data_IF_422889535969
#
_entry.id   IF_422889535969
#
_cell.length_a   1.000
_cell.length_b   1.000
_cell.length_c   1.000
_cell.angle_alpha   90.00
_cell.angle_beta   90.00
_cell.angle_gamma   90.00
#
_symmetry.space_group_name_H-M   'P 1'
#
loop_
_entity.id
_entity.type
_entity.pdbx_description
1 polymer ?
#
# COMPACT_ATOMS: atom_id res chain seq x y z
N UNK A 1 -12.85 18.05 2.49
CA UNK A 1 -13.10 16.80 0.86
C UNK A 1 -12.35 17.55 0.24
N UNK A 2 -12.06 18.60 -0.37
CA UNK A 2 -11.06 19.11 -1.43
C UNK A 2 -9.23 18.77 -1.22
N UNK A 3 -9.16 18.47 0.22
CA UNK A 3 -7.93 18.48 0.37
C UNK A 3 -7.11 16.90 0.53
N UNK A 4 -8.42 16.23 0.33
CA UNK A 4 -8.44 14.66 0.60
C UNK A 4 -8.34 14.22 -0.77
N UNK A 5 -9.24 15.02 -1.70
CA UNK A 5 -9.17 14.72 -3.02
C UNK A 5 -8.22 14.72 -3.85
N UNK A 6 -7.53 15.79 -3.33
CA UNK A 6 -6.09 16.90 -3.90
C UNK A 6 -4.89 15.70 -3.69
N UNK A 7 -5.45 15.33 -2.35
CA UNK A 7 -3.94 13.81 -1.67
C UNK A 7 -4.25 12.82 -2.58
N UNK A 8 -5.29 12.25 -2.64
CA UNK A 8 -5.48 11.05 -3.47
C UNK A 8 -4.89 11.36 -5.36
N UNK A 9 -5.10 12.30 -5.77
CA UNK A 9 -4.30 13.01 -7.32
C UNK A 9 -2.69 12.77 -6.96
N UNK A 10 -2.83 13.18 -5.86
CA UNK A 10 -1.20 13.37 -5.68
C UNK A 10 -0.63 12.26 -5.42
N UNK A 11 -1.11 11.29 -4.49
CA UNK A 11 -0.28 10.04 -4.45
C UNK A 11 -0.79 9.30 -5.48
N UNK A 12 -1.74 9.01 -6.48
CA UNK A 12 -1.75 8.25 -7.63
C UNK A 12 -0.21 8.81 -8.73
N UNK A 13 -0.73 10.26 -8.65
CA UNK A 13 0.42 10.46 -9.98
C UNK A 13 1.50 9.99 -9.21
N UNK A 14 2.14 10.63 -8.03
CA UNK A 14 3.59 10.16 -7.43
C UNK A 14 3.26 8.34 -7.56
N UNK A 15 2.79 7.43 -7.41
CA UNK A 15 2.98 6.19 -7.67
C UNK A 15 3.49 5.97 -8.69
N UNK A 16 2.46 6.61 -9.84
CA UNK A 16 2.66 6.46 -11.15
C UNK A 16 4.74 6.92 -11.65
N UNK A 17 4.42 7.84 -11.18
CA UNK A 17 5.75 8.12 -12.05
C UNK A 17 6.91 7.20 -11.16
N UNK A 18 7.09 6.27 -9.69
CA UNK A 18 7.86 6.29 -8.94
C UNK A 18 7.76 4.73 -9.83
N UNK A 19 6.48 4.27 -10.46
CA UNK A 19 6.33 2.91 -10.72
C UNK A 19 6.94 3.15 -12.45
N UNK A 20 6.80 3.94 -12.88
CA UNK A 20 7.02 4.42 -14.63
C UNK A 20 8.61 4.94 -14.35
N UNK A 21 9.93 5.36 -13.49
CA UNK A 21 10.93 5.70 -13.01
C UNK A 21 11.76 4.36 -12.31
N UNK A 22 11.02 3.08 -12.21
CA UNK A 22 11.89 2.37 -11.44
C UNK A 22 13.46 1.88 -11.67
N UNK A 23 14.00 2.14 -13.03
CA UNK A 23 14.88 2.04 -12.98
C UNK A 23 16.01 3.33 -12.69
N UNK A 24 15.37 4.25 -12.80
CA UNK A 24 16.01 5.60 -12.58
C UNK A 24 16.16 5.73 -11.23
N UNK A 25 15.44 5.32 -10.30
CA UNK A 25 15.56 4.93 -9.26
C UNK A 25 17.12 4.39 -8.60
N UNK A 26 16.89 3.01 -9.24
CA UNK A 26 17.78 2.09 -9.07
C UNK A 26 19.25 2.33 -9.44
N UNK A 27 19.07 3.36 -10.45
CA UNK A 27 20.57 3.70 -10.78
C UNK A 27 21.01 5.30 -10.08
N UNK A 28 19.56 5.73 -9.12
CA UNK A 28 20.58 6.99 -8.52
C UNK A 28 21.00 6.56 -7.14
N UNK A 29 20.63 5.31 -6.65
CA UNK A 29 20.93 4.72 -5.65
C UNK A 29 22.75 4.32 -5.67
N UNK A 30 22.84 3.71 -7.17
CA UNK A 30 23.72 3.41 -7.24
C UNK A 30 24.56 4.79 -8.06
N UNK A 31 24.19 5.86 -8.00
CA UNK A 31 25.10 6.65 -8.37
C UNK A 31 25.30 7.17 -7.09
N UNK A 32 24.36 6.95 -6.01
CA UNK A 32 24.88 8.13 -4.51
C UNK A 32 25.75 7.05 -3.74
N UNK A 33 25.78 5.69 -4.36
CA UNK A 33 27.00 4.96 -2.84
C UNK A 33 27.62 4.49 -3.94
N UNK A 34 28.64 5.35 -4.50
CA UNK A 34 29.97 5.11 -5.72
C UNK A 34 30.55 4.12 -4.91
N UNK A 35 31.20 4.40 -3.61
CA UNK A 35 32.44 3.79 -3.19
C UNK A 35 31.61 2.62 -2.35
N UNK A 36 30.42 1.85 -2.87
CA UNK A 36 30.04 0.51 -2.38
C UNK A 36 29.93 -0.41 -3.66
N UNK A 37 30.33 -1.60 -3.61
CA UNK A 37 29.80 -2.72 -4.88
C UNK A 37 28.76 -2.59 -5.14
N UNK A 38 28.87 -2.49 -6.73
CA UNK A 38 26.94 -2.25 -7.12
C UNK A 38 26.11 -3.68 -6.88
N UNK A 39 26.36 -4.56 -6.76
CA UNK A 39 25.85 -5.81 -6.81
C UNK A 39 25.13 -5.78 -5.12
N UNK A 40 25.72 -5.27 -4.38
CA UNK A 40 25.43 -5.12 -2.35
C UNK A 40 24.43 -3.98 -2.74
N UNK A 41 24.57 -2.56 -3.58
CA UNK A 41 23.92 -1.38 -3.64
C UNK A 41 21.94 -2.14 -4.24
N UNK A 42 22.51 -3.27 -4.81
CA UNK A 42 21.76 -3.25 -6.00
C UNK A 42 19.94 -4.64 -4.92
N UNK A 43 21.26 -5.05 -4.44
CA UNK A 43 20.53 -6.16 -3.14
C UNK A 43 19.80 -6.03 -2.25
N UNK A 44 20.51 -4.54 -1.55
CA UNK A 44 19.57 -3.63 -0.71
C UNK A 44 18.53 -3.24 -1.18
N UNK A 45 18.60 -2.35 -1.82
CA UNK A 45 17.06 -1.95 -3.34
C UNK A 45 16.61 -2.84 -3.40
N UNK A 46 16.66 -4.16 -4.06
CA UNK A 46 15.42 -5.16 -3.78
C UNK A 46 15.14 -5.48 -2.69
N UNK A 47 15.60 -5.91 -1.95
CA UNK A 47 15.48 -6.23 -0.14
C UNK A 47 14.42 -5.29 0.40
N UNK A 48 14.76 -3.61 0.16
CA UNK A 48 13.61 -2.88 0.71
C UNK A 48 12.34 -3.04 0.07
N UNK A 49 12.30 -3.35 -1.56
CA UNK A 49 11.37 -3.58 -1.81
C UNK A 49 10.40 -4.67 -1.88
N UNK A 50 11.00 -5.59 -1.60
CA UNK A 50 10.58 -6.99 -0.95
C UNK A 50 9.75 -6.95 0.30
N UNK A 51 10.54 -6.10 1.60
CA UNK A 51 9.77 -5.56 2.01
C UNK A 51 8.73 -5.09 2.41
N UNK A 52 8.43 -4.04 1.38
CA UNK A 52 7.71 -2.77 1.34
C UNK A 52 6.35 -3.56 0.56
N UNK A 53 6.55 -4.86 -0.52
CA UNK A 53 5.48 -5.31 -0.86
C UNK A 53 4.64 -6.58 -0.22
N UNK A 54 5.70 -6.86 0.88
CA UNK A 54 5.53 -7.95 1.84
C UNK A 54 4.63 -7.17 3.19
N UNK A 55 4.59 -6.23 3.24
CA UNK A 55 3.71 -5.14 4.24
C UNK A 55 2.18 -4.67 3.20
N UNK A 56 2.45 -4.06 2.16
CA UNK A 56 1.37 -4.19 1.59
C UNK A 56 0.38 -5.09 1.25
N UNK A 57 1.06 -6.28 1.16
CA UNK A 57 0.45 -7.80 0.49
C UNK A 57 -0.09 -8.27 2.36
N UNK A 58 0.13 -8.23 3.18
CA UNK A 58 0.16 -8.49 4.90
C UNK A 58 -1.54 -7.34 4.81
N UNK A 59 -1.05 -5.65 4.77
CA UNK A 59 -2.41 -4.83 4.93
C UNK A 59 -3.18 -5.33 4.21
N UNK A 60 -3.61 -5.69 2.76
CA UNK A 60 -4.81 -5.97 2.26
C UNK A 60 -5.24 -7.59 2.41
N UNK A 61 -4.42 -8.38 3.24
CA UNK A 61 -4.77 -9.31 3.99
C UNK A 61 -6.09 -9.05 5.32
N UNK A 62 -5.21 -7.99 5.79
CA UNK A 62 -5.80 -7.44 7.24
C UNK A 62 -7.36 -7.18 6.86
N UNK A 63 -7.42 -6.36 5.77
CA UNK A 63 -8.43 -5.94 5.41
C UNK A 63 -9.63 -6.84 5.23
N UNK A 64 -9.05 -7.65 4.42
CA UNK A 64 -9.99 -8.86 3.49
C UNK A 64 -10.97 -9.35 5.03
N UNK A 65 -9.75 -10.04 6.27
CA UNK A 65 -10.03 -10.44 7.14
C UNK A 65 -11.45 -9.71 8.13
N UNK A 66 -10.71 -8.18 8.26
CA UNK A 66 -11.99 -7.32 9.00
C UNK A 66 -13.25 -6.99 8.08
N UNK A 67 -13.22 -7.05 6.90
CA UNK A 67 -14.52 -6.92 6.08
C UNK A 67 -15.01 -8.37 6.57
N UNK A 68 -15.02 -9.46 5.89
CA UNK A 68 -15.31 -10.91 6.78
C UNK A 68 -16.27 -11.02 8.02
N UNK A 69 -14.76 -10.09 9.14
CA UNK A 69 -15.36 -10.42 10.51
C UNK A 69 -16.31 -9.34 11.05
N UNK A 70 -16.39 -8.14 10.36
CA UNK A 70 -17.14 -7.20 10.17
C UNK A 70 -18.77 -7.89 9.54
N UNK A 71 -18.67 -8.23 8.44
CA UNK A 71 -19.87 -8.81 7.79
C UNK A 71 -20.44 -9.54 8.49
N UNK A 72 -19.70 -10.65 9.02
CA UNK A 72 -20.66 -11.84 9.47
C UNK A 72 -21.26 -11.07 11.24
N UNK A 73 -20.40 -9.77 11.77
CA UNK A 73 -21.06 -9.48 12.84
C UNK A 73 -22.11 -8.11 12.77
N UNK A 74 -22.30 -7.63 11.42
CA UNK A 74 -23.27 -7.15 11.38
C UNK A 74 -24.57 -7.48 10.63
N UNK A 75 -24.35 -8.99 10.06
CA UNK A 75 -25.09 -9.80 9.60
C UNK A 75 -26.02 -10.46 10.89
N UNK A 76 -25.72 -10.91 11.66
CA UNK A 76 -25.75 -11.44 13.29
C UNK A 76 -26.77 -9.81 13.44
N UNK A 77 -26.72 -8.81 13.86
CA UNK A 77 -26.99 -8.21 14.51
C UNK A 77 -28.62 -7.82 13.32
N UNK A 78 -28.92 -7.81 12.26
CA UNK A 78 -30.03 -8.15 11.47
C UNK A 78 -29.86 -6.82 10.27
N UNK A 79 -28.52 -6.21 10.43
CA UNK A 79 -28.25 -5.01 9.36
C UNK A 79 -28.34 -5.41 7.62
N UNK A 80 -29.96 -4.38 7.05
CA UNK A 80 -29.81 -4.67 5.52
C UNK A 80 -28.82 -4.43 4.92
N UNK A 81 -27.91 -3.66 5.45
CA UNK A 81 -26.71 -3.36 4.05
C UNK A 81 -25.48 -3.87 4.69
N UNK A 82 -25.26 -5.01 5.58
CA UNK A 82 -24.54 -5.15 6.24
C UNK A 82 -22.79 -5.09 6.02
N UNK A 83 -22.78 -5.73 4.51
CA UNK A 83 -21.95 -6.01 3.57
C UNK A 83 -21.13 -4.96 3.26
N UNK A 84 -21.89 -3.87 2.64
CA UNK A 84 -21.74 -3.10 2.42
C UNK A 84 -20.84 -1.85 2.98
N UNK A 85 -21.27 -2.08 4.65
CA UNK A 85 -21.07 -1.23 5.72
C UNK A 85 -19.82 -1.94 6.14
N UNK A 86 -19.39 -3.04 6.38
CA UNK A 86 -18.48 -3.98 6.39
C UNK A 86 -17.33 -3.63 5.45
N UNK A 87 -17.29 -3.34 4.38
CA UNK A 87 -16.37 -2.89 3.53
C UNK A 87 -15.82 -1.99 3.19
N UNK A 88 -17.28 -0.66 3.90
CA UNK A 88 -16.74 0.34 3.65
C UNK A 88 -15.79 0.30 5.11
N UNK A 89 -16.00 -0.02 6.02
CA UNK A 89 -15.83 0.24 7.91
C UNK A 89 -14.41 -0.33 7.35
N UNK A 90 -14.30 -1.53 6.81
CA UNK A 90 -12.66 -2.38 6.52
C UNK A 90 -11.81 -1.66 5.58
N UNK A 91 -12.11 -0.82 4.87
CA UNK A 91 -11.33 0.12 4.37
C UNK A 91 -11.07 1.23 4.33
N UNK A 92 -12.07 1.80 5.40
CA UNK A 92 -11.48 2.93 6.26
C UNK A 92 -10.30 2.75 7.36
N UNK A 93 -9.99 1.50 7.40
CA UNK A 93 -9.29 0.29 8.56
C UNK A 93 -7.54 1.74 7.65
N UNK A 94 -7.50 1.24 6.91
CA UNK A 94 -6.08 1.33 5.83
C UNK A 94 -5.91 2.56 6.21
N UNK A 95 -6.37 3.51 6.28
CA UNK A 95 -5.42 5.03 6.86
C UNK A 95 -6.14 5.35 8.21
N UNK A 96 -5.04 5.15 9.30
CA UNK A 96 -4.63 5.39 10.21
C UNK A 96 -4.92 6.91 10.84
#
# INVERSE_FOLDING_TARGET
ITGTIAGLLITLVFTFLFLFNKERYESFFLKLYKDEEPAKVKTIVNKITTVAQKYLTGRVMSILTLATLYSIGLLIVGIKNAVLLAGIAALLTVVP
#
